data_IF_405795743003
#
_entry.id   IF_405795743003
#
_cell.length_a   1.000
_cell.length_b   1.000
_cell.length_c   1.000
_cell.angle_alpha   90.00
_cell.angle_beta   90.00
_cell.angle_gamma   90.00
#
_symmetry.space_group_name_H-M   'P 1'
#
loop_
_entity.id
_entity.type
_entity.pdbx_description
1 polymer ?
#
# COMPACT_ATOMS: atom_id res chain seq x y z
N UNK A 1 18.83 -47.60 -4.07
CA UNK A 1 17.31 -46.96 -4.67
C UNK A 1 17.46 -45.82 -3.65
N UNK A 2 17.49 -44.69 -2.96
CA UNK A 2 16.93 -43.94 -2.26
C UNK A 2 16.75 -42.35 -3.33
N UNK A 3 15.52 -42.40 -3.83
CA UNK A 3 15.10 -41.62 -4.26
C UNK A 3 14.75 -40.12 -3.08
N UNK A 4 15.54 -38.91 -3.34
CA UNK A 4 15.76 -37.77 -2.66
C UNK A 4 14.23 -36.85 -2.56
N UNK A 5 13.43 -37.43 -1.98
CA UNK A 5 11.73 -36.45 -2.10
C UNK A 5 11.76 -35.58 -1.43
N UNK A 6 12.13 -34.06 -2.06
CA UNK A 6 11.65 -32.94 -1.25
C UNK A 6 12.06 -31.81 -2.46
N UNK A 7 11.80 -31.73 -3.66
CA UNK A 7 11.54 -30.74 -4.68
C UNK A 7 10.06 -30.44 -4.72
N UNK A 8 9.91 -28.86 -4.85
CA UNK A 8 8.32 -29.02 -5.44
C UNK A 8 7.71 -27.62 -4.51
N UNK A 9 8.35 -26.89 -4.16
CA UNK A 9 7.66 -25.80 -3.29
C UNK A 9 8.13 -23.88 -4.10
N UNK A 10 9.51 -24.68 -4.30
CA UNK A 10 10.35 -23.17 -5.00
C UNK A 10 10.27 -22.70 -6.27
N UNK A 11 8.75 -22.54 -6.46
CA UNK A 11 8.12 -22.19 -7.66
C UNK A 11 7.70 -21.38 -8.00
N UNK A 12 8.97 -20.34 -8.43
CA UNK A 12 8.61 -18.90 -9.30
C UNK A 12 7.55 -17.94 -8.67
N UNK A 13 7.96 -17.29 -7.62
CA UNK A 13 7.64 -15.77 -7.66
C UNK A 13 7.51 -15.49 -8.91
N UNK A 14 6.13 -14.58 -8.58
CA UNK A 14 5.86 -14.08 -10.00
C UNK A 14 7.11 -12.55 -10.28
N UNK A 15 6.80 -11.90 -11.41
CA UNK A 15 7.87 -11.84 -12.07
C UNK A 15 8.29 -10.38 -11.66
N UNK A 16 7.13 -9.79 -10.79
CA UNK A 16 7.71 -8.75 -9.72
C UNK A 16 8.55 -8.95 -8.49
N UNK A 17 8.10 -9.84 -7.93
CA UNK A 17 8.92 -10.68 -6.97
C UNK A 17 10.06 -10.61 -7.00
N UNK A 18 10.59 -11.53 -8.49
CA UNK A 18 11.86 -12.08 -8.48
C UNK A 18 13.00 -10.85 -8.20
N UNK A 19 14.11 -11.11 -7.45
CA UNK A 19 15.12 -9.90 -7.53
C UNK A 19 14.95 -8.83 -6.34
N UNK A 20 13.30 -8.80 -5.89
CA UNK A 20 13.30 -7.18 -5.33
C UNK A 20 13.18 -7.86 -3.62
N UNK A 21 13.82 -7.29 -3.01
CA UNK A 21 14.05 -7.74 -1.26
C UNK A 21 12.96 -7.57 -0.92
N UNK A 22 11.81 -6.45 -0.96
CA UNK A 22 10.70 -5.80 -0.34
C UNK A 22 9.74 -6.21 -0.82
N UNK A 23 9.69 -6.78 -1.44
CA UNK A 23 8.15 -7.26 -1.83
C UNK A 23 7.54 -8.30 -1.20
N UNK A 24 6.25 -8.46 -0.89
CA UNK A 24 5.52 -8.45 0.09
C UNK A 24 4.12 -9.29 -0.83
N UNK A 25 3.76 -10.89 -0.77
CA UNK A 25 2.54 -11.09 -1.14
C UNK A 25 1.51 -10.64 -0.66
N UNK A 26 0.97 -9.38 -1.83
CA UNK A 26 -0.51 -9.03 -1.58
C UNK A 26 -1.85 -9.48 -1.74
N UNK A 27 -1.75 -10.70 -1.96
CA UNK A 27 -3.39 -11.39 -2.32
C UNK A 27 -3.88 -11.13 -1.26
N UNK A 28 -3.70 -11.29 0.38
CA UNK A 28 -4.69 -11.19 0.71
C UNK A 28 -4.34 -10.13 1.83
N UNK A 29 -3.60 -8.87 1.41
CA UNK A 29 -3.60 -7.62 2.38
C UNK A 29 -4.73 -6.77 2.20
N UNK A 30 -5.14 -6.21 3.32
CA UNK A 30 -5.93 -4.94 3.88
C UNK A 30 -5.81 -3.84 3.37
N UNK A 31 -6.08 -3.41 1.81
CA UNK A 31 -5.49 -1.92 1.25
C UNK A 31 -6.89 -1.12 1.96
N UNK A 32 -5.74 0.12 2.37
CA UNK A 32 -6.77 1.22 2.85
C UNK A 32 -6.41 2.27 2.56
N UNK A 33 -7.45 3.35 2.15
CA UNK A 33 -7.80 4.66 1.17
C UNK A 33 -8.38 5.38 2.02
N UNK A 34 -7.61 6.82 1.56
CA UNK A 34 -8.43 8.25 2.49
C UNK A 34 -10.22 7.97 2.43
N UNK A 35 -10.40 8.37 3.49
CA UNK A 35 -12.24 8.57 3.54
C UNK A 35 -12.64 9.44 2.51
N UNK A 36 -12.04 10.55 2.05
CA UNK A 36 -12.08 11.39 1.06
C UNK A 36 -12.02 10.94 -0.07
N UNK A 37 -11.93 9.41 -0.55
CA UNK A 37 -11.55 9.11 -1.78
C UNK A 37 -12.79 8.24 -2.46
N UNK A 38 -13.38 9.18 -3.35
CA UNK A 38 -14.21 8.60 -4.28
C UNK A 38 -14.41 7.66 -5.46
N UNK A 39 -15.21 7.45 -6.36
CA UNK A 39 -14.98 7.05 -7.41
C UNK A 39 -14.60 7.78 -8.36
N UNK A 40 -15.23 9.28 -8.45
CA UNK A 40 -14.93 10.41 -9.34
C UNK A 40 -13.66 10.53 -9.03
N UNK A 41 -13.00 10.37 -8.15
CA UNK A 41 -11.64 10.94 -7.96
C UNK A 41 -10.46 10.81 -9.05
N UNK A 42 -9.68 11.80 -9.16
CA UNK A 42 -9.05 11.51 -10.06
C UNK A 42 -7.71 10.37 -10.38
N UNK A 43 -6.92 10.62 -8.89
CA UNK A 43 -6.34 9.34 -8.16
C UNK A 43 -6.62 8.88 -6.90
N UNK A 44 -6.02 7.58 -6.93
CA UNK A 44 -6.79 6.86 -5.61
C UNK A 44 -5.43 6.10 -4.59
N UNK A 45 -4.83 6.70 -3.99
CA UNK A 45 -3.65 6.29 -3.53
C UNK A 45 -4.16 5.09 -2.34
N UNK A 46 -3.51 3.48 -2.48
CA UNK A 46 -4.15 2.66 -1.09
C UNK A 46 -3.12 2.21 -0.87
N UNK A 47 -3.33 1.77 0.55
CA UNK A 47 -1.69 1.29 1.15
C UNK A 47 -1.82 0.06 1.76
N UNK A 48 -1.24 -1.01 1.81
CA UNK A 48 -1.65 -2.05 2.78
C UNK A 48 -0.12 -1.97 3.88
N UNK A 49 -0.21 -2.75 4.91
CA UNK A 49 0.41 -2.66 6.53
C UNK A 49 1.07 -4.08 6.20
N UNK A 50 1.71 -4.45 6.81
CA UNK A 50 2.69 -5.66 6.81
C UNK A 50 2.61 -5.68 8.55
N UNK A 51 2.96 -6.53 9.00
CA UNK A 51 3.33 -6.81 10.52
C UNK A 51 4.89 -6.68 10.97
N UNK A 52 5.63 -7.04 10.21
CA UNK A 52 7.26 -6.71 9.88
C UNK A 52 7.56 -4.81 9.73
N UNK A 53 6.39 -4.63 9.58
CA UNK A 53 6.55 -2.76 9.46
C UNK A 53 6.73 -2.51 7.86
N UNK A 54 6.67 -3.54 7.51
CA UNK A 54 7.12 -2.62 5.57
C UNK A 54 5.43 -2.53 5.36
N UNK A 55 5.21 -1.92 3.84
CA UNK A 55 4.64 -0.85 3.53
C UNK A 55 4.38 -1.41 2.01
N UNK A 56 3.07 -1.57 1.46
CA UNK A 56 2.82 -1.48 -0.19
C UNK A 56 1.86 -0.49 -0.52
N UNK A 57 2.23 -0.05 -1.82
CA UNK A 57 1.71 1.34 -1.96
C UNK A 57 0.80 0.81 -3.27
N UNK A 58 -0.17 1.12 -3.93
CA UNK A 58 -0.58 1.09 -5.15
C UNK A 58 -1.60 1.88 -5.95
N UNK A 59 -2.15 2.27 -6.87
CA UNK A 59 -3.41 2.54 -7.60
C UNK A 59 -4.23 2.28 -7.53
N UNK A 60 -4.96 2.55 -6.68
CA UNK A 60 -6.45 1.89 -6.54
C UNK A 60 -7.25 1.86 -7.34
N UNK A 61 -7.30 2.78 -8.59
CA UNK A 61 -7.77 2.79 -9.62
C UNK A 61 -7.31 2.04 -10.52
N UNK A 62 -6.21 1.94 -10.61
CA UNK A 62 -5.51 0.49 -11.76
C UNK A 62 -4.84 -0.30 -11.11
N UNK A 63 -5.29 -1.10 -10.21
CA UNK A 63 -4.53 -2.26 -8.62
C UNK A 63 -3.00 -2.85 -9.78
N UNK A 64 -3.41 -3.50 -10.76
CA UNK A 64 -3.27 -4.05 -11.44
C UNK A 64 -1.60 -3.58 -12.58
N UNK A 65 -1.62 -2.20 -12.02
CA UNK A 65 -0.29 -1.29 -13.21
C UNK A 65 1.27 -1.73 -12.15
N UNK A 66 0.48 -2.49 -10.79
CA UNK A 66 1.92 -2.54 -10.02
C UNK A 66 1.79 -2.14 -8.68
N UNK A 67 2.43 -2.35 -7.92
CA UNK A 67 2.98 -2.43 -6.62
C UNK A 67 4.05 -1.85 -6.12
N UNK A 68 4.29 -0.74 -5.20
CA UNK A 68 5.50 -0.11 -4.35
C UNK A 68 5.51 -0.85 -3.29
N UNK A 69 6.69 -1.02 -2.88
CA UNK A 69 6.96 -1.97 -1.59
C UNK A 69 7.99 -0.63 -0.90
N UNK A 70 8.06 -0.31 0.42
CA UNK A 70 8.61 0.62 1.31
C UNK A 70 9.00 -0.26 2.37
N UNK A 71 10.35 -0.23 2.73
CA UNK A 71 10.84 -0.56 4.26
C UNK A 71 10.21 0.27 5.02
N UNK A 72 10.39 -0.26 6.59
CA UNK A 72 10.04 0.46 7.78
C UNK A 72 10.80 2.17 7.53
N UNK A 73 11.65 2.23 7.68
CA UNK A 73 12.37 3.36 7.72
C UNK A 73 12.11 4.16 6.77
N UNK A 74 11.88 3.44 5.25
CA UNK A 74 11.50 4.64 3.77
C UNK A 74 10.29 5.01 4.27
N UNK A 75 9.41 4.26 4.67
CA UNK A 75 7.81 4.70 4.78
C UNK A 75 8.18 5.73 5.89
N UNK A 76 8.97 5.85 7.20
CA UNK A 76 8.90 6.59 8.07
C UNK A 76 9.36 7.71 7.77
N UNK A 77 10.19 7.66 6.73
CA UNK A 77 11.11 9.10 5.82
C UNK A 77 9.99 9.32 5.20
N UNK A 78 9.45 8.67 4.19
CA UNK A 78 8.27 9.08 3.31
C UNK A 78 6.78 9.77 3.80
N UNK A 79 6.94 9.74 5.40
CA UNK A 79 5.37 10.17 5.95
C UNK A 79 5.57 11.28 7.15
N UNK A 80 7.25 11.54 7.25
CA UNK A 80 7.76 12.73 7.83
C UNK A 80 7.66 13.62 6.89
N UNK A 81 8.53 13.44 5.37
CA UNK A 81 8.08 14.34 4.26
C UNK A 81 7.05 14.71 3.99
N UNK A 82 6.33 14.03 4.04
CA UNK A 82 4.73 14.31 3.37
C UNK A 82 4.45 15.26 4.50
N UNK A 83 4.29 15.04 5.82
CA UNK A 83 3.35 15.93 7.05
C UNK A 83 4.48 17.26 6.66
N UNK A 84 5.75 17.26 6.47
CA UNK A 84 6.53 18.52 6.15
C UNK A 84 6.12 19.58 5.15
N UNK A 85 4.88 19.02 4.17
CA UNK A 85 4.47 19.94 3.24
C UNK A 85 5.62 19.53 2.04
N UNK A 86 6.39 18.46 1.83
CA UNK A 86 6.80 18.11 1.01
C UNK A 86 6.31 17.89 -0.83
N UNK A 87 5.08 17.09 -0.30
CA UNK A 87 3.57 17.49 -1.47
C UNK A 87 3.06 17.89 -1.29
N UNK A 88 2.64 19.40 -0.90
CA UNK A 88 1.52 20.56 -0.39
C UNK A 88 1.42 20.96 -1.94
N UNK A 89 0.23 21.32 -2.14
CA UNK A 89 -0.03 22.11 -3.09
C UNK A 89 0.46 23.78 -2.76
N UNK A 90 1.15 24.71 -3.50
CA UNK A 90 0.17 25.95 -3.22
C UNK A 90 -0.64 26.13 -3.09
N UNK A 91 -1.63 26.93 -1.89
CA UNK A 91 -2.80 27.22 -1.90
C UNK A 91 -3.52 28.14 -2.89
N UNK A 92 -2.82 29.13 -3.70
CA UNK A 92 -3.11 29.63 -4.80
C UNK A 92 -3.62 28.74 -6.29
N UNK A 93 -3.32 27.52 -6.36
CA UNK A 93 -3.71 26.44 -7.29
C UNK A 93 -5.02 25.44 -6.65
N UNK A 94 -5.78 26.00 -4.76
CA UNK A 94 -6.00 25.11 -4.48
C UNK A 94 -7.52 25.45 -4.24
N UNK A 95 -8.72 25.17 -4.67
CA UNK A 95 -10.06 25.61 -3.77
C UNK A 95 -10.07 25.36 -2.35
N UNK A 96 -10.80 26.55 -1.70
CA UNK A 96 -10.80 26.55 -0.26
C UNK A 96 -10.92 25.58 1.23
N UNK A 97 -11.89 24.30 0.08
CA UNK A 97 -12.19 23.19 0.27
C UNK A 97 -11.19 22.33 0.69
N UNK A 98 -10.14 22.41 -0.78
CA UNK A 98 -8.83 21.26 -0.43
C UNK A 98 -7.80 22.11 0.40
N UNK A 99 -7.67 23.46 0.28
CA UNK A 99 -7.05 24.04 1.17
C UNK A 99 -7.42 23.71 2.47
N UNK A 100 -8.21 23.62 2.69
CA UNK A 100 -8.96 23.00 4.49
C UNK A 100 -8.73 21.62 4.66
N UNK A 101 -8.55 20.99 3.60
CA UNK A 101 -7.98 19.19 3.84
C UNK A 101 -6.17 19.16 3.76
N UNK A 102 -5.86 20.14 2.79
CA UNK A 102 -4.31 20.26 3.16
C UNK A 102 -4.22 20.87 4.73
N UNK A 103 -4.81 21.70 5.19
CA UNK A 103 -4.24 22.36 6.38
C UNK A 103 -4.32 21.57 7.89
N UNK A 104 -5.06 20.01 7.13
CA UNK A 104 -5.53 19.67 8.40
C UNK A 104 -7.06 19.70 9.03
N UNK A 105 -7.29 20.77 8.53
CA UNK A 105 -8.92 21.04 9.18
C UNK A 105 -10.26 20.10 8.69
N UNK A 106 -9.94 19.47 8.19
CA UNK A 106 -11.19 18.69 7.68
C UNK A 106 -10.70 17.23 8.22
N UNK A 107 -11.68 16.72 9.15
CA UNK A 107 -11.33 14.96 9.59
C UNK A 107 -11.24 14.14 8.02
N UNK A 108 -9.74 13.14 8.15
CA UNK A 108 -10.06 12.14 7.14
C UNK A 108 -9.63 11.25 8.18
N UNK A 109 -10.33 10.39 7.44
CA UNK A 109 -9.62 8.57 7.87
C UNK A 109 -9.36 7.41 7.13
N UNK A 110 -8.40 6.66 7.62
CA UNK A 110 -8.19 5.51 6.51
C UNK A 110 -9.23 4.24 6.56
N UNK A 111 -10.23 4.07 5.67
CA UNK A 111 -11.36 3.16 5.36
C UNK A 111 -10.39 2.11 4.15
N UNK A 112 -10.96 0.84 4.48
CA UNK A 112 -10.98 -0.13 4.06
C UNK A 112 -11.20 0.23 2.24
N UNK A 113 -10.21 -0.92 1.39
CA UNK A 113 -10.72 -0.35 -0.31
C UNK A 113 -11.56 -1.38 -0.51
N UNK A 114 -12.91 -0.64 -1.47
CA UNK A 114 -14.06 -1.60 -1.95
C UNK A 114 -13.18 -2.45 -3.29
N UNK A 115 -12.04 -2.64 -3.31
CA UNK A 115 -11.41 -3.60 -4.19
C UNK A 115 -10.37 -4.52 -3.12
N UNK A 116 -10.27 -4.83 -1.80
CA UNK A 116 -9.99 -6.17 -1.28
C UNK A 116 -10.61 -6.90 -1.45
N UNK A 117 -9.74 -8.41 -1.63
CA UNK A 117 -9.79 -9.27 -1.64
C UNK A 117 -11.15 -9.86 -0.68
N UNK A 118 -12.57 -10.62 -0.66
CA UNK A 118 -13.40 -10.88 0.32
C UNK A 118 -12.47 -11.90 1.38
N UNK A 119 -11.41 -12.48 1.16
CA UNK A 119 -10.75 -12.81 2.61
C UNK A 119 -8.98 -12.28 2.91
N UNK A 120 -9.46 -10.76 2.78
CA UNK A 120 -8.64 -9.85 3.27
C UNK A 120 -8.22 -10.22 4.76
N UNK A 121 -7.34 -10.02 5.35
CA UNK A 121 -7.15 -9.76 6.91
C UNK A 121 -6.01 -9.03 7.16
N UNK A 122 -6.32 -8.39 8.22
CA UNK A 122 -5.16 -7.36 8.84
C UNK A 122 -4.37 -8.08 9.63
N UNK A 123 -3.02 -8.22 8.98
CA UNK A 123 -1.74 -8.60 9.86
C UNK A 123 -1.72 -9.93 9.84
N UNK A 124 -1.91 -11.03 8.72
CA UNK A 124 -1.40 -12.47 9.12
C UNK A 124 -0.93 -12.91 7.78
N UNK A 125 0.34 -12.40 7.56
CA UNK A 125 1.82 -12.56 6.56
C UNK A 125 1.96 -14.25 7.71
N UNK A 126 1.14 -15.26 6.73
CA UNK A 126 1.32 -16.84 7.01
C UNK A 126 3.05 -16.96 6.82
N UNK A 127 3.92 -16.61 8.19
CA UNK A 127 5.20 -17.21 7.87
C UNK A 127 5.10 -18.40 8.72
N UNK A 128 4.95 -19.65 7.81
CA UNK A 128 5.26 -21.03 8.29
C UNK A 128 6.88 -21.45 8.47
N UNK A 129 7.22 -21.31 9.52
CA UNK A 129 8.95 -22.36 9.64
C UNK A 129 9.36 -23.55 8.41
#
# INVERSE_FOLDING_TARGET
>A
MSENTADTSRTELPPEARGNPKWHDTTNAVWKRSSLSTEDSDAIVEVAKFDDGYRAVRDGKNPEKGTLFFTPEEWEAFVLGAKDGEFDIPEEYLTEEEAAIQRGEVPVTAVPSPNNNPGATEGDSGHTD
#
